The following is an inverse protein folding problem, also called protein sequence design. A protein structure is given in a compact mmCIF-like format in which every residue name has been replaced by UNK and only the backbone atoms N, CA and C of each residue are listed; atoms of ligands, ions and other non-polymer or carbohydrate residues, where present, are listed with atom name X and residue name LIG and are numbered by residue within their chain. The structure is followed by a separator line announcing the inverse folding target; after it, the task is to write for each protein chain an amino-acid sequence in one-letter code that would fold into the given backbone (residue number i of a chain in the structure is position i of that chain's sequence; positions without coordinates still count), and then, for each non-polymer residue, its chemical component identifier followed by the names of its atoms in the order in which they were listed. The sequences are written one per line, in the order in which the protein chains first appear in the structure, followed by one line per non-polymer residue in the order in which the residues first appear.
data_IF_134454806602
#
_entry.id   IF_134454806602
#
_cell.length_a   1.000
_cell.length_b   1.000
_cell.length_c   1.000
_cell.angle_alpha   90.00
_cell.angle_beta   90.00
_cell.angle_gamma   90.00
#
_symmetry.space_group_name_H-M   'P 1'
#
loop_
_entity.id
_entity.type
_entity.pdbx_description
1 polymer ?
#
# COMPACT_ATOMS: atom_id res chain seq x y z
N UNK A 1 -15.11 -2.02 5.44
CA UNK A 1 -13.54 -1.98 5.05
C UNK A 1 -13.49 -0.60 4.29
N UNK A 2 -13.79 -0.49 3.01
CA UNK A 2 -13.89 1.12 2.41
C UNK A 2 -13.76 2.17 2.69
N UNK A 3 -14.72 2.53 3.32
CA UNK A 3 -14.69 3.71 4.33
C UNK A 3 -13.87 3.60 5.02
N UNK A 4 -13.39 2.80 6.26
CA UNK A 4 -12.05 2.86 7.07
C UNK A 4 -10.76 2.97 6.54
N UNK A 5 -10.74 2.53 5.03
CA UNK A 5 -9.27 2.94 4.31
C UNK A 5 -9.60 4.16 3.62
N UNK A 6 -11.05 4.74 3.54
CA UNK A 6 -10.79 6.29 3.28
C UNK A 6 -10.69 6.85 4.28
N UNK A 7 -11.10 6.84 5.36
CA UNK A 7 -11.00 7.54 6.51
C UNK A 7 -9.02 7.50 7.13
N UNK A 8 -8.57 6.76 6.72
CA UNK A 8 -7.06 6.62 7.05
C UNK A 8 -6.38 7.25 5.56
N UNK A 9 -6.73 7.24 4.76
CA UNK A 9 -6.66 8.15 3.67
C UNK A 9 -6.81 9.72 3.77
N UNK A 10 -8.04 10.00 4.62
CA UNK A 10 -8.42 11.60 4.53
C UNK A 10 -7.02 11.80 6.08
N UNK A 11 -7.02 11.29 6.58
CA UNK A 11 -6.11 11.29 7.78
C UNK A 11 -4.60 11.42 7.31
N UNK A 12 -4.21 10.86 6.65
CA UNK A 12 -2.86 11.15 5.87
C UNK A 12 -2.90 12.26 5.01
N UNK A 13 -3.97 12.54 4.05
CA UNK A 13 -4.04 14.10 3.23
C UNK A 13 -3.55 14.75 4.38
N UNK A 14 -4.22 14.99 5.34
CA UNK A 14 -4.47 16.29 6.43
C UNK A 14 -3.21 16.13 7.07
N UNK A 15 -2.73 15.35 7.69
CA UNK A 15 -1.43 15.47 8.37
C UNK A 15 -0.40 15.79 7.96
N UNK A 16 -0.06 15.45 6.17
CA UNK A 16 1.24 16.17 5.54
C UNK A 16 1.55 17.59 5.34
N UNK A 17 0.24 18.12 5.94
CA UNK A 17 0.33 19.07 5.62
C UNK A 17 -1.25 18.97 5.10
N UNK A 18 -2.86 19.15 4.61
CA UNK A 18 -3.72 19.35 3.84
C UNK A 18 -3.52 19.65 2.15
N UNK A 19 -2.67 19.03 1.80
CA UNK A 19 -1.60 19.20 0.59
C UNK A 19 -2.12 19.09 -0.48
N UNK A 20 -2.20 19.74 -1.45
CA UNK A 20 -2.25 19.34 -2.65
C UNK A 20 -2.05 17.52 -3.46
N UNK A 21 -3.19 17.21 -3.99
CA UNK A 21 -3.02 15.93 -4.21
C UNK A 21 -1.90 15.49 -5.31
N UNK A 22 -1.50 16.55 -5.31
CA UNK A 22 -0.29 16.41 -6.41
C UNK A 22 0.76 16.05 -5.45
N UNK A 23 1.27 16.39 -4.19
CA UNK A 23 2.19 16.16 -2.98
C UNK A 23 2.27 14.44 -3.39
N UNK A 24 1.52 13.68 -3.52
CA UNK A 24 1.56 12.29 -2.94
C UNK A 24 1.78 11.51 -4.50
N UNK A 25 1.33 12.42 -5.87
CA UNK A 25 1.49 11.44 -7.17
C UNK A 25 2.81 11.53 -7.41
N UNK A 26 3.83 12.91 -7.22
CA UNK A 26 5.10 13.42 -7.03
C UNK A 26 6.10 12.55 -6.12
N UNK A 27 7.42 12.62 -6.69
CA UNK A 27 8.27 12.08 -5.97
C UNK A 27 9.70 12.85 -5.48
N UNK A 28 10.07 12.86 -4.48
CA UNK A 28 11.19 13.82 -4.35
C UNK A 28 12.29 13.63 -4.87
N UNK A 29 12.59 14.65 -5.92
CA UNK A 29 13.77 13.59 -6.88
C UNK A 29 15.32 13.93 -5.76
N UNK A 30 15.38 14.53 -4.79
CA UNK A 30 16.39 14.65 -3.94
C UNK A 30 15.78 13.45 -2.74
N UNK A 31 15.40 12.08 -2.83
CA UNK A 31 15.37 11.08 -1.55
C UNK A 31 16.62 10.64 -1.63
N UNK A 32 17.57 11.05 -1.97
CA UNK A 32 18.95 10.37 -1.66
C UNK A 32 19.92 11.53 -1.38
N UNK A 33 19.66 12.76 -0.87
CA UNK A 33 20.60 13.70 -0.75
C UNK A 33 21.66 14.53 -1.64
N UNK A 34 21.44 13.53 -3.09
CA UNK A 34 22.37 13.67 -4.04
C UNK A 34 22.06 14.88 -5.12
N UNK A 35 21.02 15.16 -5.31
CA UNK A 35 20.14 15.99 -6.37
C UNK A 35 20.19 17.45 -5.90
N UNK A 36 21.10 18.04 -5.67
CA UNK A 36 21.33 19.61 -4.73
C UNK A 36 21.46 21.00 -6.27
N UNK A 37 21.42 20.32 -7.38
CA UNK A 37 21.46 21.64 -8.06
C UNK A 37 20.25 21.18 -8.85
N UNK A 38 19.20 22.42 -9.94
CA UNK A 38 18.38 22.36 -10.48
C UNK A 38 18.86 22.56 -11.69
N UNK A 39 18.83 21.92 -13.30
CA UNK A 39 19.37 22.98 -14.07
C UNK A 39 17.88 23.01 -14.87
N UNK A 40 17.72 24.64 -14.48
CA UNK A 40 16.13 24.78 -15.52
C UNK A 40 16.19 25.66 -16.87
N UNK A 41 15.42 24.82 -17.72
CA UNK A 41 15.22 25.06 -19.44
C UNK A 41 14.16 26.66 -18.88
N UNK A 42 14.89 27.65 -19.26
CA UNK A 42 13.23 29.11 -19.02
C UNK A 42 12.83 29.40 -20.73
N UNK A 43 11.58 29.46 -20.36
CA UNK A 43 11.00 29.94 -21.48
C UNK A 43 10.20 30.81 -21.14
N UNK A 44 9.63 31.71 -22.42
CA UNK A 44 9.54 33.44 -22.32
C UNK A 44 7.91 32.48 -23.01
N UNK A 45 7.09 33.49 -22.42
CA UNK A 45 5.15 33.09 -22.81
C UNK A 45 5.05 34.76 -23.26
N UNK A 46 4.76 34.85 -24.47
CA UNK A 46 4.54 36.37 -25.00
C UNK A 46 3.02 35.80 -25.85
N UNK A 47 1.87 36.55 -25.17
CA UNK A 47 0.36 35.46 -25.67
C UNK A 47 0.14 34.61 -26.75
N UNK A 48 0.32 33.29 -25.85
CA UNK A 48 0.65 31.96 -26.14
C UNK A 48 1.23 31.57 -27.14
N UNK A 49 2.68 32.53 -27.53
CA UNK A 49 3.83 32.11 -28.02
C UNK A 49 4.89 31.72 -26.77
N UNK A 50 5.92 30.61 -27.50
CA UNK A 50 6.55 30.52 -26.55
C UNK A 50 8.31 30.68 -27.31
N UNK A 51 9.18 31.25 -26.37
CA UNK A 51 10.62 31.15 -27.10
C UNK A 51 11.53 30.71 -26.06
N UNK A 52 12.69 30.46 -26.20
CA UNK A 52 13.61 30.43 -25.46
C UNK A 52 14.53 31.18 -25.07
N UNK A 53 14.71 31.34 -23.23
CA UNK A 53 15.12 32.31 -23.07
C UNK A 53 16.60 31.97 -22.63
N UNK A 54 17.01 31.32 -21.76
CA UNK A 54 18.27 30.82 -21.24
C UNK A 54 18.17 29.29 -20.22
N UNK A 55 19.31 28.58 -20.29
CA UNK A 55 19.45 27.41 -18.91
C UNK A 55 20.26 28.14 -17.84
N UNK A 56 19.32 28.25 -16.76
CA UNK A 56 20.15 28.68 -15.75
C UNK A 56 20.16 27.25 -14.63
N UNK A 57 21.23 27.27 -13.69
CA UNK A 57 21.52 26.57 -12.67
C UNK A 57 21.26 27.60 -11.30
N UNK A 58 19.88 26.14 -10.47
CA UNK A 58 19.55 26.89 -9.37
C UNK A 58 19.86 25.90 -7.99
N UNK A 59 19.72 26.26 -7.15
CA UNK A 59 20.18 25.29 -5.59
C UNK A 59 18.66 24.93 -5.61
N UNK A 60 18.21 23.46 -5.23
CA UNK A 60 17.33 22.68 -4.72
C UNK A 60 16.04 23.36 -4.08
N UNK A 61 15.13 23.71 -4.51
CA UNK A 61 13.93 24.44 -3.26
C UNK A 61 13.06 22.92 -2.58
N UNK A 62 11.97 23.77 -2.82
CA UNK A 62 10.66 22.63 -2.51
C UNK A 62 10.59 21.81 -3.56
N UNK A 63 10.46 20.64 -3.17
CA UNK A 63 10.23 19.17 -4.11
C UNK A 63 9.08 19.68 -5.02
N UNK A 64 7.93 19.93 -4.25
CA UNK A 64 6.54 19.92 -4.89
C UNK A 64 6.50 21.41 -6.10
N UNK A 65 7.42 21.88 -6.16
CA UNK A 65 7.73 23.07 -7.42
C UNK A 65 7.78 22.33 -8.61
N UNK A 66 8.63 21.20 -8.27
CA UNK A 66 9.10 20.43 -9.60
C UNK A 66 7.73 19.37 -10.03
N UNK A 67 7.30 19.00 -9.65
CA UNK A 67 6.27 18.01 -9.90
C UNK A 67 6.97 16.77 -10.31
N UNK A 68 8.00 16.44 -9.77
CA UNK A 68 9.16 15.06 -10.12
C UNK A 68 8.22 13.87 -10.48
N UNK A 69 8.01 13.12 -11.06
CA UNK A 69 7.62 12.02 -11.14
C UNK A 69 8.20 10.80 -11.71
N UNK A 70 9.27 9.96 -11.48
CA UNK A 70 9.98 9.25 -12.24
C UNK A 70 8.92 8.14 -12.78
N UNK A 71 9.54 7.23 -13.90
CA UNK A 71 9.59 5.79 -14.69
C UNK A 71 10.40 5.12 -14.15
N UNK A 72 10.25 3.77 -13.98
CA UNK A 72 11.23 2.75 -14.03
C UNK A 72 12.15 2.20 -15.81
N UNK A 73 13.16 2.31 -15.56
CA UNK A 73 13.88 1.95 -17.27
C UNK A 73 13.75 3.00 -18.08
N UNK A 74 13.47 2.65 -19.39
CA UNK A 74 13.53 3.75 -20.19
C UNK A 74 12.19 4.58 -20.86
N UNK A 75 11.39 4.34 -19.78
CA UNK A 75 10.17 5.09 -20.05
C UNK A 75 10.13 6.72 -20.28
N UNK A 76 9.44 7.30 -20.49
CA UNK A 76 9.42 8.83 -20.30
C UNK A 76 9.05 8.94 -18.61
N UNK A 77 9.66 9.91 -17.74
CA UNK A 77 8.77 10.17 -16.78
C UNK A 77 7.74 11.20 -17.24
N UNK A 78 6.82 10.91 -15.64
CA UNK A 78 5.56 11.53 -15.68
C UNK A 78 5.44 13.12 -15.93
N UNK A 79 6.36 14.15 -16.02
CA UNK A 79 6.33 15.38 -15.79
C UNK A 79 7.34 15.97 -17.06
N UNK A 80 7.84 17.38 -17.49
CA UNK A 80 9.11 17.55 -17.80
C UNK A 80 10.10 17.78 -16.85
N UNK A 81 9.85 16.92 -15.40
CA UNK A 81 11.09 16.70 -14.61
C UNK A 81 11.86 15.35 -14.61
N UNK A 82 13.32 15.40 -15.20
CA UNK A 82 14.16 14.34 -14.68
C UNK A 82 15.41 14.50 -14.05
N UNK A 83 15.62 13.21 -13.55
CA UNK A 83 17.04 13.00 -12.73
C UNK A 83 18.20 12.57 -13.69
N UNK A 84 19.20 13.82 -13.90
CA UNK A 84 20.24 13.78 -14.54
C UNK A 84 21.24 12.60 -14.83
N UNK A 85 21.01 11.47 -15.24
CA UNK A 85 22.37 10.72 -15.45
C UNK A 85 22.98 10.67 -16.32
N UNK A 86 22.91 11.52 -17.52
CA UNK A 86 23.77 11.83 -18.69
C UNK A 86 23.12 12.49 -18.89
N UNK A 87 23.49 14.37 -19.43
CA UNK A 87 22.52 15.66 -20.25
C UNK A 87 21.69 15.28 -21.43
N UNK A 88 22.87 14.50 -22.50
CA UNK A 88 22.34 14.10 -23.71
C UNK A 88 20.76 13.51 -23.55
N UNK A 89 21.06 12.03 -23.04
CA UNK A 89 19.87 11.31 -22.74
C UNK A 89 19.03 11.82 -22.02
N UNK A 90 18.99 12.46 -20.94
CA UNK A 90 17.82 13.13 -20.37
C UNK A 90 17.54 14.37 -20.89
N UNK A 91 18.20 15.15 -21.84
CA UNK A 91 17.57 15.97 -22.61
C UNK A 91 16.74 15.32 -23.77
N UNK A 92 16.89 14.55 -24.54
CA UNK A 92 15.72 13.94 -25.01
C UNK A 92 14.48 13.04 -24.66
N UNK A 93 14.92 13.09 -23.38
CA UNK A 93 13.34 12.34 -22.66
C UNK A 93 12.66 12.92 -22.35
N UNK A 94 13.50 15.04 -21.92
CA UNK A 94 12.74 16.02 -21.45
C UNK A 94 11.84 15.98 -22.65
N UNK A 95 12.27 16.52 -23.56
CA UNK A 95 11.49 16.87 -25.07
C UNK A 95 10.86 15.79 -25.79
N UNK A 96 10.71 14.50 -25.33
CA UNK A 96 10.34 13.70 -25.68
C UNK A 96 8.47 13.34 -24.96
N UNK A 97 8.39 14.60 -23.66
CA UNK A 97 7.34 14.77 -23.13
C UNK A 97 6.47 15.88 -23.75
N UNK A 98 7.05 16.34 -24.75
CA UNK A 98 6.65 17.51 -25.64
C UNK A 98 6.11 17.21 -26.67
N UNK A 99 6.50 15.67 -27.20
CA UNK A 99 6.07 15.02 -28.55
C UNK A 99 4.99 14.20 -28.32
N UNK A 100 5.06 13.30 -27.17
CA UNK A 100 3.91 12.44 -26.59
C UNK A 100 3.14 13.10 -25.93
N UNK A 101 2.56 14.49 -25.80
CA UNK A 101 1.08 14.81 -25.51
C UNK A 101 0.09 14.53 -25.59
N UNK A 102 -0.20 13.81 -26.71
CA UNK A 102 -1.56 13.09 -27.69
C UNK A 102 -2.34 12.42 -26.77
N UNK A 103 -1.27 11.31 -25.83
CA UNK A 103 -1.36 10.60 -24.97
C UNK A 103 -2.19 11.22 -24.00
N UNK A 104 -2.27 12.79 -23.39
CA UNK A 104 -2.45 13.36 -22.04
C UNK A 104 -3.96 14.00 -22.17
N UNK A 105 -4.90 13.46 -21.10
CA UNK A 105 -5.88 14.05 -21.50
C UNK A 105 -6.34 16.22 -20.99
N UNK A 106 -5.94 16.56 -21.87
CA UNK A 106 -5.84 17.77 -22.27
C UNK A 106 -7.03 18.11 -22.99
N UNK A 107 -7.05 19.86 -22.87
CA UNK A 107 -8.42 20.06 -23.65
C UNK A 107 -7.10 20.49 -25.00
N UNK A 108 -7.84 20.94 -26.13
CA UNK A 108 -7.41 21.44 -27.69
C UNK A 108 -6.83 21.90 -27.46
N UNK A 109 -7.14 23.48 -26.45
CA UNK A 109 -6.08 24.54 -26.09
C UNK A 109 -4.67 24.37 -25.46
N UNK A 110 -5.16 23.39 -24.50
CA UNK A 110 -3.77 22.86 -23.57
C UNK A 110 -2.57 22.23 -24.24
N UNK A 111 -3.66 21.49 -25.41
CA UNK A 111 -2.91 20.30 -25.87
C UNK A 111 -1.73 20.77 -26.82
N UNK A 112 -2.52 22.32 -27.27
CA UNK A 112 -1.62 23.32 -28.47
C UNK A 112 -0.83 24.15 -27.81
N UNK A 113 -0.99 24.74 -26.31
CA UNK A 113 0.40 25.37 -25.69
C UNK A 113 1.11 24.24 -25.34
N UNK A 114 1.49 22.69 -24.91
CA UNK A 114 2.62 21.95 -25.28
C UNK A 114 3.06 21.50 -26.23
N UNK A 115 2.52 21.91 -27.96
CA UNK A 115 2.91 21.15 -29.03
C UNK A 115 4.00 22.72 -29.27
N UNK A 116 3.21 23.97 -28.81
CA UNK A 116 4.14 25.23 -28.99
C UNK A 116 5.46 24.98 -27.79
N UNK A 117 5.42 25.06 -26.57
CA UNK A 117 6.27 24.79 -25.66
C UNK A 117 7.57 23.78 -26.67
N UNK A 118 7.04 22.42 -26.67
CA UNK A 118 7.73 21.71 -27.68
C UNK A 118 8.29 22.00 -28.63
N UNK A 119 7.85 23.02 -29.39
CA UNK A 119 8.91 23.17 -30.80
C UNK A 119 9.58 24.74 -30.74
N UNK A 120 9.09 25.49 -29.70
CA UNK A 120 10.32 26.49 -29.21
C UNK A 120 11.74 25.79 -28.50
N UNK A 121 11.46 24.71 -27.51
CA UNK A 121 12.37 23.64 -27.67
C UNK A 121 13.59 23.03 -28.28
N UNK A 122 12.63 22.63 -29.33
CA UNK A 122 13.27 21.82 -30.28
C UNK A 122 13.80 22.63 -31.45
N UNK A 123 13.63 24.07 -31.63
CA UNK A 123 14.29 24.84 -32.23
C UNK A 123 15.30 25.18 -31.79
N UNK A 124 15.81 25.48 -30.63
CA UNK A 124 17.22 26.08 -29.87
C UNK A 124 17.57 24.34 -29.01
N UNK A 125 17.23 23.55 -29.95
CA UNK A 125 17.81 22.37 -29.13
C UNK A 125 19.38 21.87 -28.74
N UNK A 126 20.36 22.40 -29.95
CA UNK A 126 21.52 22.57 -30.25
C UNK A 126 22.43 23.92 -29.15
N UNK A 127 21.56 24.72 -28.87
CA UNK A 127 22.16 25.79 -27.98
C UNK A 127 21.59 25.07 -26.13
N UNK A 128 20.51 25.01 -26.11
CA UNK A 128 19.86 24.24 -24.66
C UNK A 128 20.68 23.44 -24.42
N UNK A 129 20.75 22.34 -25.62
CA UNK A 129 21.82 21.22 -25.23
C UNK A 129 23.28 21.35 -24.67
N UNK A 130 23.69 22.00 -25.55
CA UNK A 130 25.38 23.36 -25.23
C UNK A 130 25.14 23.86 -23.31
N UNK A 131 24.14 24.52 -22.86
CA UNK A 131 24.36 25.49 -22.09
C UNK A 131 24.11 24.41 -21.06
N UNK A 132 23.15 23.43 -21.14
CA UNK A 132 23.00 22.24 -20.36
C UNK A 132 24.67 21.42 -19.58
N UNK A 133 25.08 21.48 -20.51
CA UNK A 133 26.42 20.91 -20.74
C UNK A 133 27.64 21.21 -19.99
N UNK A 134 27.24 22.70 -20.12
CA UNK A 134 28.52 23.82 -19.71
C UNK A 134 27.98 23.76 -17.67
N UNK A 135 26.81 24.24 -17.56
CA UNK A 135 26.29 24.16 -16.13
C UNK A 135 26.45 22.51 -15.51
N UNK A 136 26.00 21.47 -16.40
CA UNK A 136 26.32 20.20 -15.64
C UNK A 136 27.63 20.03 -15.37
N UNK A 137 28.62 20.39 -16.26
CA UNK A 137 30.21 20.14 -15.50
C UNK A 137 30.43 21.25 -14.82
N UNK A 138 30.11 22.63 -14.49
CA UNK A 138 30.80 23.40 -13.52
C UNK A 138 29.55 23.18 -12.01
N UNK A 139 29.23 21.53 -11.92
CA UNK A 139 28.58 21.43 -10.56
C UNK A 139 30.06 20.55 -9.43
N UNK A 140 29.52 20.66 -8.31
CA UNK A 140 30.48 20.15 -7.34
C UNK A 140 30.70 18.31 -7.71
N UNK A 141 31.92 18.00 -7.21
CA UNK A 141 32.09 16.24 -7.71
C UNK A 141 31.43 15.97 -6.46
N UNK A 142 30.67 14.74 -7.08
CA UNK A 142 29.81 13.62 -6.03
C UNK A 142 27.76 14.38 -5.81
N UNK A 143 28.07 15.70 -6.66
CA UNK A 143 26.33 16.20 -6.57
C UNK A 143 25.89 15.93 -7.76
N UNK A 144 24.70 15.20 -7.86
CA UNK A 144 24.11 15.26 -9.30
C UNK A 144 22.63 16.50 -9.61
N UNK A 145 22.17 16.44 -10.44
CA UNK A 145 21.27 17.66 -10.57
C UNK A 145 19.49 17.11 -11.65
N UNK A 146 18.73 17.69 -11.26
CA UNK A 146 17.58 17.84 -11.70
C UNK A 146 17.89 18.31 -13.22
N UNK A 147 16.66 18.34 -13.92
CA UNK A 147 16.12 18.81 -15.28
C UNK A 147 15.15 19.18 -15.05
N UNK A 148 14.38 20.09 -15.08
CA UNK A 148 12.89 21.11 -15.41
C UNK A 148 12.69 22.19 -16.42
N UNK A 149 11.79 22.25 -16.52
CA UNK A 149 11.00 23.69 -17.17
C UNK A 149 10.60 24.65 -16.00
N UNK A 150 10.62 26.13 -16.42
CA UNK A 150 10.25 26.97 -15.60
C UNK A 150 9.51 28.07 -17.13
N UNK A 151 8.96 28.72 -16.34
CA UNK A 151 8.12 30.25 -17.56
C UNK A 151 8.76 31.70 -16.68
N UNK A 152 9.88 31.71 -17.46
CA UNK A 152 10.38 33.38 -17.10
C UNK A 152 9.96 34.29 -17.51
N UNK A 153 9.11 35.55 -16.99
CA UNK A 153 8.81 36.54 -17.64
C UNK A 153 9.72 37.86 -17.39
N UNK A 154 10.94 37.28 -16.39
CA UNK A 154 12.27 38.24 -16.08
C UNK A 154 11.70 39.62 -15.17
N UNK A 155 10.00 39.11 -14.07
CA UNK A 155 9.89 39.47 -13.04
C UNK A 155 9.65 38.29 -12.04
N UNK A 156 8.78 37.44 -12.92
CA UNK A 156 8.51 36.58 -11.85
C UNK A 156 8.66 34.95 -12.56
N UNK A 157 9.05 33.82 -11.34
CA UNK A 157 9.70 32.67 -12.04
C UNK A 157 8.78 31.53 -11.98
N UNK A 158 7.95 30.96 -12.41
CA UNK A 158 6.55 29.99 -12.64
C UNK A 158 7.51 28.80 -12.89
N UNK A 159 7.48 27.84 -11.92
CA UNK A 159 7.57 26.14 -11.96
C UNK A 159 6.61 25.80 -12.34
N UNK A 160 7.00 24.45 -12.49
CA UNK A 160 5.63 23.36 -12.92
C UNK A 160 4.40 22.92 -12.28
N UNK A 161 4.71 23.39 -10.72
CA UNK A 161 4.18 23.12 -10.05
C UNK A 161 3.07 24.42 -9.56
N UNK A 162 3.66 25.49 -10.34
CA UNK A 162 2.88 26.61 -10.57
C UNK A 162 1.78 26.87 -11.50
N UNK A 163 2.19 26.17 -12.94
CA UNK A 163 1.23 26.11 -13.92
C UNK A 163 0.11 24.44 -13.46
N UNK A 164 -1.12 25.33 -13.93
CA UNK A 164 -2.67 24.46 -13.96
C UNK A 164 -2.38 23.16 -14.87
N UNK A 165 -1.83 23.13 -16.17
CA UNK A 165 -1.42 22.14 -16.91
C UNK A 165 -1.08 21.52 -16.78
N UNK A 166 0.37 21.62 -16.17
CA UNK A 166 0.97 20.00 -15.58
C UNK A 166 0.97 19.51 -14.20
N UNK A 167 -0.13 19.90 -13.70
CA UNK A 167 -0.81 19.83 -12.30
C UNK A 167 -1.67 19.09 -12.66
N UNK A 168 -2.93 19.37 -13.49
CA UNK A 168 -3.75 18.84 -14.58
C UNK A 168 -3.30 17.33 -15.53
N UNK A 169 -2.50 17.72 -15.82
CA UNK A 169 -1.94 16.26 -16.44
C UNK A 169 -1.50 15.33 -15.56
N UNK A 170 -1.33 15.33 -14.06
CA UNK A 170 -0.88 14.48 -13.50
C UNK A 170 -1.82 13.79 -12.56
N UNK A 171 -3.05 14.69 -12.50
CA UNK A 171 -4.20 14.20 -12.04
C UNK A 171 -5.48 13.37 -12.61
N UNK A 172 -5.06 14.42 -13.67
CA UNK A 172 -6.45 13.32 -14.64
C UNK A 172 -5.78 11.91 -14.98
N UNK A 173 -4.14 11.99 -15.23
CA UNK A 173 -3.91 10.48 -16.05
C UNK A 173 -3.84 9.62 -14.69
N UNK A 174 -4.20 9.67 -13.37
CA UNK A 174 -5.12 9.05 -12.28
C UNK A 174 -6.20 8.27 -12.87
N UNK A 175 -6.87 9.59 -13.43
CA UNK A 175 -8.54 9.54 -13.46
C UNK A 175 -8.60 8.49 -14.28
N UNK A 176 -7.56 8.75 -15.86
CA UNK A 176 -7.61 7.09 -16.68
C UNK A 176 -7.32 5.98 -16.42
N UNK A 177 -6.75 5.68 -15.61
CA UNK A 177 -6.62 4.71 -14.31
C UNK A 177 -8.38 4.49 -14.15
N UNK A 178 -8.49 5.05 -13.23
CA UNK A 178 -10.04 4.57 -12.52
C UNK A 178 -11.14 4.71 -13.71
N UNK A 179 -10.95 5.27 -15.03
CA UNK A 179 -11.82 4.78 -15.89
C UNK A 179 -11.93 3.87 -16.96
N UNK A 180 -10.69 3.85 -17.43
CA UNK A 180 -10.19 2.49 -18.40
C UNK A 180 -9.58 1.45 -18.07
N UNK A 181 -10.37 0.13 -18.09
CA UNK A 181 -9.38 -1.12 -17.82
C UNK A 181 -10.12 -1.84 -18.93
N UNK A 182 -9.35 -2.63 -19.76
CA UNK A 182 -9.26 -4.06 -20.61
C UNK A 182 -9.76 -3.35 -21.97
N UNK A 183 -9.05 -2.16 -22.39
CA UNK A 183 -9.77 -1.11 -23.22
C UNK A 183 -11.14 -0.70 -23.58
N UNK A 184 -11.80 -0.38 -21.89
CA UNK A 184 -12.99 -0.43 -21.94
C UNK A 184 -13.00 0.81 -20.90
N UNK A 185 -13.95 2.03 -21.67
CA UNK A 185 -14.26 3.09 -20.66
C UNK A 185 -15.32 2.96 -19.85
N UNK A 186 -15.55 2.96 -18.28
CA UNK A 186 -16.67 2.75 -17.54
C UNK A 186 -16.69 4.31 -16.92
N UNK A 187 -17.65 5.39 -17.07
CA UNK A 187 -17.66 6.56 -15.86
C UNK A 187 -19.07 6.73 -16.20
N UNK A 188 -19.60 7.24 -14.86
CA UNK A 188 -21.09 7.30 -14.83
C UNK A 188 -20.74 8.83 -14.33
N UNK A 189 -22.10 9.99 -14.86
CA UNK A 189 -22.73 11.25 -15.16
C UNK A 189 -23.37 11.80 -14.01
N UNK A 190 -23.10 12.40 -13.51
CA UNK A 190 -23.80 13.17 -11.90
C UNK A 190 -25.01 11.96 -11.33
N UNK A 191 -23.63 11.03 -10.58
CA UNK A 191 -24.26 9.85 -10.09
C UNK A 191 -23.87 10.23 -8.21
N UNK A 192 -24.12 9.52 -7.08
CA UNK A 192 -23.56 9.88 -5.88
C UNK A 192 -22.65 8.37 -5.92
N UNK A 193 -21.26 9.36 -5.58
CA UNK A 193 -20.01 8.45 -4.98
C UNK A 193 -20.29 7.58 -3.92
N UNK A 194 -20.60 6.10 -3.84
CA UNK A 194 -20.28 4.88 -2.62
C UNK A 194 -19.96 4.90 -1.88
N UNK A 195 -18.77 6.36 -1.86
CA UNK A 195 -17.54 5.92 -0.73
C UNK A 195 -18.29 7.36 0.52
N UNK A 196 -18.61 8.84 -0.49
CA UNK A 196 -18.56 9.88 0.05
C UNK A 196 -20.38 10.47 0.34
N UNK A 197 -21.08 9.71 -0.58
CA UNK A 197 -22.43 9.82 -0.49
C UNK A 197 -23.19 11.05 -1.34
N UNK A 198 -22.41 11.86 -1.76
CA UNK A 198 -22.22 13.17 -2.40
C UNK A 198 -22.83 12.99 -3.91
N UNK A 199 -23.80 13.46 -4.76
CA UNK A 199 -23.27 13.35 -5.92
C UNK A 199 -22.03 14.40 -6.35
N UNK A 200 -21.88 13.52 -7.51
CA UNK A 200 -20.48 14.18 -8.02
C UNK A 200 -20.48 13.63 -9.81
N UNK A 201 -20.29 14.86 -10.22
CA UNK A 201 -19.86 15.51 -11.94
C UNK A 201 -19.57 13.92 -12.73
N UNK A 202 -18.59 12.92 -11.82
CA UNK A 202 -17.83 12.21 -12.70
C UNK A 202 -17.62 11.05 -11.30
N UNK A 203 -17.95 9.21 -11.76
CA UNK A 203 -17.73 8.44 -10.76
C UNK A 203 -17.43 7.26 -11.47
N UNK A 204 -15.68 7.12 -10.62
CA UNK A 204 -15.58 5.73 -11.63
C UNK A 204 -15.56 4.52 -11.15
N UNK A 205 -15.84 3.31 -12.18
CA UNK A 205 -15.86 1.91 -11.65
C UNK A 205 -14.27 1.24 -11.09
N UNK A 206 -13.26 2.11 -11.97
CA UNK A 206 -11.84 1.17 -11.80
C UNK A 206 -11.56 2.06 -10.35
N UNK A 207 -11.89 2.50 -9.20
CA UNK A 207 -11.08 3.37 -8.13
C UNK A 207 -11.10 2.72 -7.71
N UNK A 208 -11.37 1.65 -7.17
CA UNK A 208 -10.76 0.28 -6.04
C UNK A 208 -9.55 0.17 -5.94
N UNK A 209 -8.57 0.27 -4.69
CA UNK A 209 -7.46 0.35 -5.01
C UNK A 209 -6.66 -1.27 -4.79
N UNK A 210 -7.56 -2.06 -4.51
CA UNK A 210 -7.17 -3.45 -4.79
C UNK A 210 -7.56 -4.60 -6.00
N UNK A 211 -6.65 -5.53 -6.20
CA UNK A 211 -7.24 -6.03 -7.42
C UNK A 211 -8.56 -7.45 -7.13
N UNK A 212 -9.01 -7.61 -5.88
CA UNK A 212 -9.92 -8.40 -5.64
C UNK A 212 -11.22 -7.99 -6.26
N UNK A 213 -11.15 -6.83 -6.65
CA UNK A 213 -12.40 -6.12 -7.60
C UNK A 213 -12.71 -6.49 -9.09
N UNK A 214 -13.05 -7.62 -9.56
CA UNK A 214 -12.54 -8.45 -10.59
C UNK A 214 -13.88 -8.17 -11.48
N UNK A 215 -13.52 -7.62 -12.75
CA UNK A 215 -14.45 -6.95 -13.49
C UNK A 215 -14.48 -8.07 -15.24
N UNK A 216 -13.00 -9.10 -15.01
CA UNK A 216 -13.14 -9.83 -16.06
C UNK A 216 -14.21 -10.65 -16.40
N UNK A 217 -14.80 -10.76 -14.90
CA UNK A 217 -15.50 -12.21 -14.96
C UNK A 217 -17.16 -11.74 -15.06
N UNK A 218 -17.75 -12.14 -16.21
CA UNK A 218 -19.18 -11.16 -16.45
C UNK A 218 -20.20 -10.72 -15.80
N UNK A 219 -20.38 -11.98 -15.05
CA UNK A 219 -21.26 -12.26 -13.51
C UNK A 219 -20.97 -11.50 -12.34
N UNK A 220 -19.91 -11.09 -12.35
CA UNK A 220 -19.25 -9.72 -11.30
C UNK A 220 -20.09 -8.55 -11.31
N UNK A 221 -20.46 -8.43 -12.61
CA UNK A 221 -20.86 -6.99 -12.86
C UNK A 221 -22.37 -6.43 -12.99
N UNK A 222 -22.83 -5.54 -12.10
CA UNK A 222 -24.13 -5.00 -12.06
C UNK A 222 -24.41 -4.14 -13.49
N UNK A 223 -25.48 -4.55 -14.21
CA UNK A 223 -25.48 -3.81 -15.24
C UNK A 223 -25.36 -4.59 -16.37
N UNK A 224 -25.93 -5.74 -16.53
CA UNK A 224 -26.23 -6.63 -17.33
C UNK A 224 -24.99 -7.48 -18.17
N UNK A 225 -23.83 -7.56 -17.46
CA UNK A 225 -22.44 -8.32 -17.61
C UNK A 225 -21.81 -7.38 -18.65
N UNK A 226 -22.17 -6.27 -18.22
CA UNK A 226 -21.56 -5.17 -19.31
C UNK A 226 -20.47 -4.06 -19.00
N UNK A 227 -18.91 -4.34 -19.09
CA UNK A 227 -18.13 -3.51 -18.34
C UNK A 227 -18.26 -2.18 -18.50
N UNK A 228 -18.57 -1.79 -19.53
CA UNK A 228 -18.99 -0.08 -19.98
C UNK A 228 -20.15 0.21 -18.84
N UNK A 229 -20.68 -0.49 -18.05
CA UNK A 229 -21.82 -0.01 -16.88
C UNK A 229 -20.82 -0.21 -15.97
N UNK A 230 -19.95 -0.93 -15.31
CA UNK A 230 -18.88 -1.26 -14.40
C UNK A 230 -19.23 -0.43 -13.25
N UNK A 231 -19.18 0.85 -13.45
CA UNK A 231 -19.73 2.38 -12.63
C UNK A 231 -20.95 2.08 -11.78
N UNK A 232 -21.86 1.43 -12.17
CA UNK A 232 -22.86 0.71 -11.25
C UNK A 232 -22.40 -0.19 -10.55
N UNK A 233 -21.58 -0.59 -9.99
CA UNK A 233 -21.08 -1.46 -9.06
C UNK A 233 -21.05 -0.76 -7.98
N UNK A 234 -19.98 0.26 -8.41
CA UNK A 234 -18.95 0.77 -7.67
C UNK A 234 -18.48 2.02 -8.08
N UNK A 235 -19.91 3.05 -8.01
CA UNK A 235 -19.60 4.62 -8.30
C UNK A 235 -18.42 5.45 -7.42
N UNK A 236 -17.30 4.94 -7.44
CA UNK A 236 -16.42 6.04 -6.81
C UNK A 236 -16.22 7.55 -7.53
N UNK A 237 -15.96 8.62 -6.86
CA UNK A 237 -15.56 9.58 -7.40
C UNK A 237 -14.08 9.92 -7.39
N UNK A 238 -13.47 10.92 -7.81
CA UNK A 238 -11.82 10.64 -8.20
C UNK A 238 -11.36 11.27 -6.70
N UNK A 239 -11.81 12.01 -6.07
CA UNK A 239 -11.59 12.27 -4.52
C UNK A 239 -11.22 11.30 -3.84
N UNK A 240 -12.58 10.24 -3.42
CA UNK A 240 -12.16 8.99 -3.12
C UNK A 240 -11.16 8.14 -3.39
N UNK A 241 -11.04 7.71 -4.65
CA UNK A 241 -10.56 6.80 -5.34
C UNK A 241 -9.37 7.35 -5.25
N UNK A 242 -8.42 8.71 -4.82
CA UNK A 242 -7.04 9.11 -4.31
C UNK A 242 -6.80 8.38 -2.68
N UNK A 243 -7.84 9.20 -2.13
CA UNK A 243 -8.23 8.98 -0.80
C UNK A 243 -8.07 7.29 -0.58
N UNK A 244 -8.44 6.72 -0.83
CA UNK A 244 -8.64 4.75 -1.39
C UNK A 244 -7.23 4.56 -0.94
N UNK A 245 -6.62 4.75 -2.69
CA UNK A 245 -5.18 5.07 -2.88
C UNK A 245 -4.16 5.27 -1.42
N UNK A 246 -4.50 6.42 -0.88
CA UNK A 246 -3.35 6.28 -0.13
C UNK A 246 -3.77 5.89 1.22
N UNK A 247 -5.07 5.26 1.78
CA UNK A 247 -5.25 4.79 2.69
C UNK A 247 -4.71 3.33 2.55
N UNK A 248 -4.51 2.72 1.50
CA UNK A 248 -4.17 1.43 0.58
C UNK A 248 -2.45 1.24 1.14
N UNK A 249 -1.77 2.16 0.63
CA UNK A 249 -0.54 2.14 0.36
C UNK A 249 0.36 2.87 1.85
N UNK A 250 -1.11 3.39 2.98
CA UNK A 250 -0.11 3.32 4.43
C UNK A 250 -0.53 1.99 5.11
N UNK A 251 -1.54 1.28 4.70
CA UNK A 251 -2.28 0.16 5.49
C UNK A 251 -1.43 -0.81 5.11
N UNK A 252 -0.47 -1.12 3.85
CA UNK A 252 0.52 -1.95 3.44
C UNK A 252 1.58 -1.43 3.52
N UNK A 253 1.70 -0.80 3.82
CA UNK A 253 3.51 -0.04 4.36
C UNK A 253 3.58 -0.30 6.05
N UNK A 254 2.35 0.25 6.63
CA UNK A 254 2.58 0.55 8.35
C UNK A 254 1.76 -0.71 9.10
N UNK A 255 0.54 -1.13 8.31
CA UNK A 255 -0.40 -1.76 9.37
C UNK A 255 -0.36 -3.65 8.76
N UNK A 256 0.53 -3.78 7.85
CA UNK A 256 1.04 -5.21 7.09
C UNK A 256 1.91 -6.05 8.57
N UNK A 257 1.45 -7.10 8.72
CA UNK A 257 1.95 -7.74 10.08
C UNK A 257 1.98 -9.34 9.20
N UNK A 258 3.04 -10.14 9.93
CA UNK A 258 2.85 -11.54 10.07
C UNK A 258 1.90 -12.40 10.68
N UNK A 259 1.81 -13.57 10.54
CA UNK A 259 0.65 -14.09 11.14
C UNK A 259 1.51 -15.64 11.32
N UNK A 260 1.04 -16.75 12.40
CA UNK A 260 1.80 -17.75 12.37
C UNK A 260 2.28 -18.67 10.73
N UNK A 261 2.86 -19.22 10.41
CA UNK A 261 3.50 -20.38 9.47
C UNK A 261 3.29 -19.28 8.15
N UNK A 262 4.17 -18.63 7.94
CA UNK A 262 4.09 -17.21 6.74
C UNK A 262 2.84 -16.83 6.16
N UNK A 263 1.44 -16.90 7.13
CA UNK A 263 0.14 -15.93 6.65
C UNK A 263 0.47 -14.38 6.83
N UNK A 264 0.01 -13.68 6.23
CA UNK A 264 -0.03 -12.20 6.29
C UNK A 264 -1.18 -11.63 6.74
N UNK A 265 -1.27 -10.62 7.21
CA UNK A 265 -3.05 -10.04 7.32
C UNK A 265 -2.84 -8.46 7.51
N UNK A 266 -3.28 -7.56 6.58
CA UNK A 266 -3.39 -6.55 6.97
C UNK A 266 -4.32 -6.04 8.02
N UNK A 267 -4.11 -5.29 9.10
CA UNK A 267 -5.05 -4.67 9.98
C UNK A 267 -5.73 -2.79 9.85
N UNK A 268 -7.13 -3.15 9.79
CA UNK A 268 -7.30 -2.11 9.16
C UNK A 268 -8.20 -1.08 10.46
N UNK A 269 -7.98 -0.48 10.74
CA UNK A 269 -8.74 0.46 12.13
C UNK A 269 -10.11 1.06 11.17
N UNK A 270 -10.79 1.06 12.59
CA UNK A 270 -12.42 1.32 11.64
C UNK A 270 -12.88 1.83 13.36
N UNK A 271 -13.12 3.35 13.43
CA UNK A 271 -13.56 3.52 14.73
C UNK A 271 -15.60 3.13 15.00
N UNK A 272 -15.72 2.75 16.10
CA UNK A 272 -16.93 1.73 16.69
C UNK A 272 -17.63 2.98 17.36
N UNK A 273 -17.47 4.06 18.10
CA UNK A 273 -18.24 4.55 18.75
C UNK A 273 -16.77 6.14 19.16
N UNK A 274 -16.80 6.89 18.61
CA UNK A 274 -16.58 8.29 19.00
C UNK A 274 -15.30 8.05 18.73
N UNK A 275 -14.14 9.13 19.18
CA UNK A 275 -12.65 9.16 19.20
C UNK A 275 -12.26 9.94 17.45
N UNK A 276 -11.38 9.70 17.55
CA UNK A 276 -9.80 10.06 16.76
C UNK A 276 -9.35 8.78 15.90
N UNK A 277 -9.60 8.71 14.57
CA UNK A 277 -8.88 7.65 13.82
C UNK A 277 -7.39 8.41 13.72
N UNK A 278 -6.43 9.27 14.18
CA UNK A 278 -5.47 9.70 14.33
C UNK A 278 -4.93 9.24 15.87
N UNK A 279 -5.75 9.03 17.05
CA UNK A 279 -5.28 8.81 18.17
C UNK A 279 -4.61 7.24 17.79
N UNK A 280 -5.71 6.67 16.93
CA UNK A 280 -5.03 4.82 16.83
C UNK A 280 -3.79 4.68 15.67
N UNK A 281 -4.17 5.75 14.88
CA UNK A 281 -2.97 6.06 13.89
C UNK A 281 -1.40 6.09 14.28
N UNK A 282 -1.50 6.72 15.36
CA UNK A 282 -0.12 7.53 16.02
C UNK A 282 -0.14 6.02 16.49
N UNK A 283 -0.65 5.50 17.20
CA UNK A 283 -0.21 4.10 18.12
C UNK A 283 0.02 3.39 17.32
N UNK A 284 -0.78 2.90 16.28
CA UNK A 284 -0.49 1.89 15.39
C UNK A 284 0.51 2.09 14.11
N UNK A 285 1.08 3.74 14.01
CA UNK A 285 1.79 4.15 12.90
C UNK A 285 3.56 4.42 13.30
N UNK A 286 3.81 4.36 15.02
CA UNK A 286 4.77 4.37 15.44
C UNK A 286 5.83 3.46 15.16
N UNK A 287 6.84 4.13 14.12
CA UNK A 287 7.72 3.00 13.38
C UNK A 287 9.01 2.68 14.04
N UNK A 288 8.71 3.36 14.86
CA UNK A 288 10.48 3.27 16.02
C UNK A 288 10.50 2.02 17.33
N UNK A 289 9.82 0.50 17.18
CA UNK A 289 9.86 -0.08 17.57
C UNK A 289 11.20 -0.54 17.99
N UNK A 290 12.40 0.16 18.23
CA UNK A 290 13.40 -0.41 18.85
C UNK A 290 13.59 0.26 20.33
N UNK A 291 12.64 0.70 20.84
CA UNK A 291 12.15 0.88 22.27
C UNK A 291 11.45 -0.42 23.29
N UNK A 292 10.13 -0.18 22.58
CA UNK A 292 9.71 -1.90 22.70
C UNK A 292 10.31 -3.00 22.97
N UNK A 293 11.65 -3.24 22.42
CA UNK A 293 11.98 -4.54 22.04
C UNK A 293 13.31 -4.75 23.16
N UNK A 294 12.89 -3.57 24.61
CA UNK A 294 13.33 -4.01 25.89
C UNK A 294 12.19 -4.13 26.52
N UNK A 295 11.28 -4.76 26.56
CA UNK A 295 10.77 -5.57 27.54
C UNK A 295 11.23 -6.86 27.69
N UNK A 296 12.24 -7.00 27.92
CA UNK A 296 13.10 -8.47 28.27
C UNK A 296 11.63 -9.34 29.29
N UNK A 297 11.75 -10.44 29.01
CA UNK A 297 11.36 -11.74 29.88
C UNK A 297 9.75 -12.32 29.24
N UNK A 298 8.71 -11.60 28.84
CA UNK A 298 7.80 -12.15 28.42
C UNK A 298 7.47 -12.63 27.35
N UNK A 299 8.47 -13.70 26.82
CA UNK A 299 7.96 -14.67 25.22
C UNK A 299 6.75 -15.41 25.99
N UNK A 300 6.07 -15.27 26.97
CA UNK A 300 5.01 -15.99 27.44
C UNK A 300 3.68 -15.31 27.13
N UNK A 301 3.29 -14.31 26.25
CA UNK A 301 2.12 -13.95 26.02
C UNK A 301 1.85 -13.63 24.63
N UNK A 302 2.69 -14.09 23.55
CA UNK A 302 2.17 -13.40 22.21
C UNK A 302 0.99 -14.22 21.60
N UNK A 303 -0.28 -14.46 21.09
CA UNK A 303 -1.09 -15.06 20.82
C UNK A 303 -0.02 -15.46 18.94
N UNK A 304 0.26 -14.76 18.80
CA UNK A 304 1.36 -15.21 17.42
C UNK A 304 2.49 -15.50 17.48
N UNK A 305 3.68 -16.08 16.32
CA UNK A 305 4.29 -16.53 16.93
C UNK A 305 6.04 -15.65 16.71
N UNK A 306 5.47 -14.78 15.90
CA UNK A 306 6.66 -13.53 15.91
C UNK A 306 6.38 -12.46 16.46
N UNK A 307 7.18 -11.64 16.58
CA UNK A 307 7.55 -10.37 17.10
C UNK A 307 6.68 -9.10 17.05
N UNK A 308 6.21 -8.61 18.62
CA UNK A 308 5.92 -7.15 19.25
C UNK A 308 4.32 -7.35 18.79
N UNK A 309 3.72 -8.22 19.56
CA UNK A 309 1.89 -8.79 19.06
C UNK A 309 1.33 -6.85 18.97
N UNK A 310 1.20 -6.57 18.31
CA UNK A 310 0.31 -5.51 17.56
C UNK A 310 -1.03 -5.54 18.41
N UNK A 311 -1.71 -6.97 18.40
CA UNK A 311 -3.04 -7.09 18.35
C UNK A 311 -2.86 -6.41 19.96
N UNK A 312 -1.81 -7.25 21.09
CA UNK A 312 -1.76 -6.81 22.54
C UNK A 312 -1.88 -5.35 23.09
N UNK A 313 -1.49 -4.56 21.59
CA UNK A 313 -1.02 -3.19 21.85
C UNK A 313 -2.60 -2.45 21.76
N UNK A 314 -3.24 -3.28 20.52
CA UNK A 314 -4.86 -3.10 19.95
C UNK A 314 -6.05 -3.16 21.51
N UNK A 315 -5.67 -4.44 21.79
CA UNK A 315 -6.56 -4.86 23.66
C UNK A 315 -6.61 -4.18 24.40
N UNK A 316 -5.29 -3.32 24.78
CA UNK A 316 -5.29 -2.40 25.76
C UNK A 316 -5.73 -0.66 24.80
N UNK A 317 -6.49 -1.04 24.29
CA UNK A 317 -7.45 0.38 23.79
C UNK A 317 -8.37 0.28 24.25
N UNK A 318 -9.20 1.26 24.39
CA UNK A 318 -11.01 1.06 24.75
C UNK A 318 -12.03 1.01 23.27
N UNK A 319 -12.72 0.52 23.40
CA UNK A 319 -13.90 0.12 22.58
C UNK A 319 -14.01 0.61 21.79
N UNK A 320 -13.73 2.54 21.30
CA UNK A 320 -14.06 3.65 20.58
C UNK A 320 -13.01 3.24 19.45
N UNK A 321 -12.67 2.28 19.13
CA UNK A 321 -12.24 1.59 17.66
C UNK A 321 -12.88 0.06 17.74
N UNK A 322 -12.57 -0.47 16.45
CA UNK A 322 -12.88 -1.91 16.27
C UNK A 322 -12.12 -1.90 14.83
N UNK A 323 -11.11 -3.10 14.73
CA UNK A 323 -10.08 -3.70 13.52
C UNK A 323 -10.68 -4.46 12.77
N UNK A 324 -10.43 -4.63 11.79
CA UNK A 324 -10.73 -5.86 10.67
C UNK A 324 -9.35 -6.31 10.30
N UNK A 325 -9.01 -7.83 10.47
CA UNK A 325 -7.99 -8.44 9.84
C UNK A 325 -8.42 -8.84 8.83
N UNK A 326 -7.72 -8.58 7.36
CA UNK A 326 -7.65 -8.99 6.38
C UNK A 326 -6.32 -10.04 5.94
N UNK A 327 -6.59 -11.09 5.65
CA UNK A 327 -6.08 -12.10 5.70
C UNK A 327 -5.65 -12.46 4.43
N UNK A 328 -4.36 -12.51 3.55
CA UNK A 328 -4.15 -12.71 2.26
C UNK A 328 -2.69 -13.25 1.43
N UNK A 329 -3.27 -14.15 0.67
CA UNK A 329 -1.87 -13.90 -0.38
C UNK A 329 -1.29 -13.22 -2.23
N UNK A 330 -0.26 -12.88 -2.08
CA UNK A 330 0.42 -12.68 -3.38
C UNK A 330 0.68 -13.42 -3.98
N UNK A 331 0.11 -13.89 -5.45
CA UNK A 331 0.32 -14.78 -6.35
C UNK A 331 0.08 -14.50 -7.52
N UNK A 332 1.44 -14.03 -8.81
CA UNK A 332 1.69 -13.43 -9.67
C UNK A 332 0.91 -11.59 -9.90
N UNK A 333 1.53 -11.09 -8.45
CA UNK A 333 0.56 -9.86 -8.63
C UNK A 333 -0.72 -9.38 -8.43
N UNK A 334 -1.64 -11.07 -8.37
CA UNK A 334 -2.74 -10.70 -7.77
C UNK A 334 -2.91 -11.12 -6.11
N UNK A 335 -3.85 -10.05 -5.95
CA UNK A 335 -4.34 -10.00 -4.35
C UNK A 335 -5.31 -11.37 -3.67
N UNK A 336 -5.52 -12.31 -3.61
CA UNK A 336 -6.31 -13.37 -3.33
C UNK A 336 -6.42 -13.52 -1.89
N UNK A 337 -7.46 -12.83 -1.45
CA UNK A 337 -8.09 -12.56 0.25
C UNK A 337 -7.99 -14.02 0.64
N UNK A 338 -7.99 -14.57 1.66
CA UNK A 338 -7.57 -16.22 2.16
C UNK A 338 -8.85 -15.72 3.22
N UNK A 339 -8.99 -14.84 4.23
CA UNK A 339 -10.34 -14.72 5.64
C UNK A 339 -10.05 -13.07 5.67
N UNK A 340 -11.24 -13.08 5.67
CA UNK A 340 -11.70 -11.01 6.36
C UNK A 340 -12.66 -11.26 7.70
N UNK A 341 -11.64 -11.03 8.80
CA UNK A 341 -12.84 -10.93 10.12
C UNK A 341 -12.75 -9.24 9.88
N UNK A 342 -14.21 -8.55 10.48
CA UNK A 342 -14.24 -7.49 10.57
C UNK A 342 -14.74 -7.51 12.09
N UNK A 343 -14.76 -6.11 12.15
CA UNK A 343 -15.01 -5.63 13.72
C UNK A 343 -15.38 -6.12 14.80
N UNK A 344 -12.97 -6.60 14.99
CA UNK A 344 -12.80 -6.83 16.61
C UNK A 344 -12.46 -5.96 16.90
N UNK A 345 -13.65 -5.99 18.78
CA UNK A 345 -13.20 -4.99 19.36
C UNK A 345 -11.83 -5.15 20.20
N UNK A 346 -11.29 -4.37 21.03
CA UNK A 346 -10.19 -4.42 21.82
C UNK A 346 -10.03 -4.93 23.35
N UNK A 347 -11.49 -5.17 23.73
CA UNK A 347 -12.29 -5.80 24.88
C UNK A 347 -12.50 -7.34 24.14
N UNK A 348 -12.65 -7.63 22.98
CA UNK A 348 -12.37 -9.18 22.74
C UNK A 348 -10.90 -9.82 22.45
N UNK A 349 -10.44 -8.88 21.75
CA UNK A 349 -8.24 -9.10 21.94
C UNK A 349 -7.97 -9.40 23.51
N UNK A 350 -8.79 -8.75 24.32
CA UNK A 350 -8.33 -8.48 25.68
C UNK A 350 -9.03 -9.76 26.64
N UNK A 351 -9.73 -10.02 26.20
CA UNK A 351 -10.64 -11.81 26.86
C UNK A 351 -9.97 -12.70 26.10
N UNK A 352 -9.04 -12.53 24.59
CA UNK A 352 -8.67 -13.99 24.26
C UNK A 352 -7.48 -14.00 24.31
N UNK A 353 -6.85 -12.82 25.19
CA UNK A 353 -5.63 -13.15 25.69
C UNK A 353 -5.46 -13.81 27.48
N UNK A 354 -6.71 -12.95 28.20
CA UNK A 354 -7.14 -13.36 29.34
C UNK A 354 -7.35 -15.13 29.37
N UNK A 355 -7.98 -15.50 28.44
CA UNK A 355 -8.72 -16.98 27.86
C UNK A 355 -7.00 -17.45 27.88
N UNK A 356 -6.17 -16.85 26.90
CA UNK A 356 -5.34 -17.77 26.62
C UNK A 356 -4.16 -18.51 27.81
N UNK A 357 -4.10 -17.15 28.91
CA UNK A 357 -3.15 -16.94 30.09
C UNK A 357 -3.63 -17.80 30.61
N UNK A 358 -4.97 -18.17 30.91
CA UNK A 358 -5.66 -19.07 31.98
C UNK A 358 -5.42 -20.06 31.48
N UNK A 359 -5.25 -20.65 30.14
CA UNK A 359 -5.04 -22.00 29.55
C UNK A 359 -3.33 -22.20 29.81
N UNK A 360 -2.68 -21.36 29.32
CA UNK A 360 -0.93 -21.60 29.78
C UNK A 360 -0.41 -21.89 31.50
N UNK A 361 -1.55 -21.29 31.93
CA UNK A 361 -1.35 -21.05 33.61
C UNK A 361 -1.66 -23.01 34.02
N UNK A 362 -2.90 -23.83 32.89
CA UNK A 362 -3.37 -24.51 33.75
C UNK A 362 -2.32 -25.36 32.84
N UNK A 363 -1.50 -25.53 31.80
CA UNK A 363 -0.87 -26.68 31.23
C UNK A 363 0.89 -26.18 32.12
N UNK A 364 1.06 -25.26 32.77
CA UNK A 364 1.86 -25.16 33.32
C UNK A 364 2.79 -26.71 34.20
N UNK A 365 1.72 -26.76 35.21
CA UNK A 365 1.97 -27.75 36.20
C UNK A 365 2.99 -29.39 35.10
N UNK A 366 2.19 -29.64 34.23
CA UNK A 366 2.44 -30.52 33.47
C UNK A 366 4.00 -30.46 32.76
N UNK A 367 4.24 -28.96 32.79
CA UNK A 367 5.23 -29.03 31.97
C UNK A 367 6.31 -28.94 32.54
N UNK A 368 6.07 -28.53 33.70
CA UNK A 368 6.92 -28.00 34.83
C UNK A 368 7.57 -29.80 35.15
N UNK A 369 6.59 -30.57 35.47
CA UNK A 369 6.86 -32.11 35.96
C UNK A 369 7.65 -33.02 34.54
N UNK A 370 7.13 -32.64 33.08
CA UNK A 370 7.33 -33.37 32.16
C UNK A 370 9.14 -33.35 31.93
N UNK A 371 9.36 -31.85 31.73
CA UNK A 371 10.12 -31.41 30.76
C UNK A 371 11.63 -30.79 31.63
N UNK A 372 12.68 -31.24 31.52
CA UNK A 372 14.11 -30.54 32.38
C UNK A 372 14.68 -29.04 31.64
N UNK A 373 14.97 -27.99 32.39
CA UNK A 373 14.50 -26.60 32.08
C UNK A 373 15.37 -26.29 30.86
N UNK A 374 16.58 -27.26 30.20
CA UNK A 374 17.08 -27.19 28.82
C UNK A 374 15.79 -27.73 28.00
N UNK A 375 15.30 -28.53 27.84
CA UNK A 375 14.01 -28.82 26.99
C UNK A 375 13.21 -28.22 27.28
N UNK A 376 12.54 -27.36 28.68
CA UNK A 376 11.48 -26.08 28.66
C UNK A 376 12.05 -24.89 27.87
N UNK A 377 13.23 -24.44 27.80
CA UNK A 377 13.80 -23.38 26.99
C UNK A 377 13.51 -23.86 25.07
N UNK A 378 13.39 -24.91 24.94
CA UNK A 378 13.55 -25.36 23.66
C UNK A 378 12.21 -25.96 23.39
N UNK A 379 11.11 -25.69 24.20
CA UNK A 379 9.70 -26.33 23.65
C UNK A 379 8.58 -25.73 24.77
N UNK A 380 8.53 -24.52 24.36
CA UNK A 380 7.78 -23.68 25.47
C UNK A 380 6.06 -24.06 25.14
N UNK A 381 5.61 -24.69 26.35
CA UNK A 381 4.46 -25.08 26.05
C UNK A 381 3.05 -23.98 26.21
N UNK A 382 3.43 -23.11 25.23
CA UNK A 382 2.33 -21.89 25.26
C UNK A 382 1.69 -21.79 24.28
N UNK A 383 -0.15 -21.98 24.91
CA UNK A 383 -1.42 -21.59 23.56
C UNK A 383 -0.48 -20.48 22.29
N UNK A 384 -0.50 -20.43 21.37
CA UNK A 384 -0.87 -19.79 20.37
C UNK A 384 -1.21 -20.62 18.92
N UNK A 385 -1.69 -19.05 17.81
CA UNK A 385 -2.30 -19.95 16.87
C UNK A 385 -1.19 -20.89 15.93
N UNK A 386 0.18 -21.17 16.18
CA UNK A 386 0.82 -22.31 16.15
C UNK A 386 0.74 -23.68 16.31
N UNK A 387 0.65 -23.43 17.84
CA UNK A 387 0.03 -25.05 18.10
C UNK A 387 -1.59 -25.82 17.03
N UNK A 388 -2.34 -24.99 17.20
CA UNK A 388 -3.44 -24.82 16.25
C UNK A 388 -3.54 -25.25 15.14
N UNK A 389 -1.96 -24.50 14.45
CA UNK A 389 -1.66 -25.04 13.11
C UNK A 389 -1.09 -26.28 12.82
N UNK A 390 -0.45 -26.76 13.62
CA UNK A 390 -0.46 -28.20 13.71
C UNK A 390 -1.09 -29.25 13.38
N UNK A 391 -2.32 -29.20 13.84
CA UNK A 391 -3.14 -30.05 13.30
C UNK A 391 -3.94 -29.81 12.01
N UNK A 392 -3.57 -28.74 11.14
CA UNK A 392 -4.16 -28.54 10.07
C UNK A 392 -2.61 -28.33 8.94
N UNK A 393 -2.43 -28.99 8.49
CA UNK A 393 -0.72 -28.83 7.41
C UNK A 393 -1.28 -28.17 6.69
N UNK A 394 -0.55 -27.76 5.94
CA UNK A 394 -0.72 -26.43 4.89
C UNK A 394 0.18 -27.69 3.35
N UNK A 395 -0.20 -27.40 2.03
CA UNK A 395 0.57 -27.49 0.87
C UNK A 395 1.62 -27.30 1.13
N UNK A 396 2.12 -26.60 1.44
CA UNK A 396 3.56 -25.64 1.47
C UNK A 396 4.92 -26.22 2.57
N UNK A 397 4.48 -27.06 3.41
CA UNK A 397 4.98 -27.51 4.53
C UNK A 397 5.51 -29.05 4.12
N UNK A 398 6.38 -29.61 4.16
CA UNK A 398 7.28 -30.95 3.38
C UNK A 398 6.82 -31.67 4.49
N UNK A 399 6.47 -33.38 3.99
CA UNK A 399 6.80 -34.66 4.63
C UNK A 399 5.37 -35.32 4.41
N UNK A 400 5.36 -36.24 5.07
CA UNK A 400 4.00 -37.63 4.34
C UNK A 400 2.88 -37.23 4.79
N UNK A 401 2.64 -36.07 6.13
CA UNK A 401 1.42 -35.95 6.81
C UNK A 401 0.90 -34.51 5.65
N UNK A 402 1.77 -33.72 4.90
CA UNK A 402 1.25 -32.93 4.56
C UNK A 402 0.73 -33.37 3.01
N UNK A 403 1.39 -34.18 2.23
CA UNK A 403 0.81 -34.91 1.45
C UNK A 403 -0.09 -36.13 1.35
N UNK A 404 -0.42 -36.59 2.46
CA UNK A 404 -1.96 -37.28 2.36
C UNK A 404 -3.16 -36.05 2.89
N UNK A 405 -2.65 -35.25 3.70
CA UNK A 405 -3.93 -34.33 4.25
C UNK A 405 -4.67 -33.50 2.50
N UNK A 406 -5.73 -33.28 2.47
CA UNK A 406 -6.55 -32.72 1.37
C UNK A 406 -5.96 -31.40 1.68
N UNK A 407 -4.43 -30.76 1.53
CA UNK A 407 -4.16 -29.79 2.35
C UNK A 407 -4.83 -28.14 1.47
N UNK A 408 -5.10 -27.90 0.56
CA UNK A 408 -6.06 -27.16 0.30
C UNK A 408 -7.44 -26.91 1.26
N UNK A 409 -8.18 -28.06 1.46
CA UNK A 409 -9.04 -28.10 2.71
C UNK A 409 -8.45 -27.52 4.06
N UNK A 410 -7.72 -27.91 4.37
CA UNK A 410 -7.07 -27.76 5.45
C UNK A 410 -6.39 -26.47 5.84
N UNK A 411 -5.60 -25.68 4.91
CA UNK A 411 -5.99 -24.08 4.64
C UNK A 411 -7.04 -23.46 4.95
N UNK A 412 -7.99 -23.59 4.25
CA UNK A 412 -8.92 -23.42 4.53
C UNK A 412 -9.88 -23.23 5.88
N UNK A 413 -9.84 -24.39 6.54
CA UNK A 413 -10.52 -24.95 7.50
C UNK A 413 -9.53 -24.72 8.85
N UNK A 414 -8.21 -24.35 8.98
CA UNK A 414 -6.78 -23.24 9.40
C UNK A 414 -7.84 -21.81 9.69
N UNK A 415 -8.31 -21.59 8.96
CA UNK A 415 -9.06 -20.02 8.63
C UNK A 415 -10.19 -20.14 9.11
N UNK A 416 -10.77 -20.56 9.06
CA UNK A 416 -12.15 -21.16 9.60
C UNK A 416 -12.46 -20.98 11.10
N UNK A 417 -11.21 -21.53 12.02
CA UNK A 417 -11.26 -22.10 13.40
C UNK A 417 -10.49 -20.73 13.54
N UNK A 418 -9.47 -19.82 12.98
CA UNK A 418 -8.79 -18.48 13.31
C UNK A 418 -10.17 -17.56 13.46
N UNK A 419 -11.31 -17.65 12.59
CA UNK A 419 -12.36 -16.97 12.56
C UNK A 419 -13.17 -17.16 13.89
N UNK A 420 -13.66 -18.74 13.46
CA UNK A 420 -14.07 -18.64 14.74
C UNK A 420 -14.02 -18.39 16.61
N UNK A 421 -12.66 -18.70 16.06
CA UNK A 421 -11.75 -17.87 17.83
C UNK A 421 -11.88 -16.46 18.02
N UNK A 422 -11.79 -15.84 16.64
CA UNK A 422 -11.67 -14.03 16.75
C UNK A 422 -13.09 -13.57 16.83
N UNK A 423 -14.60 -14.57 16.42
CA UNK A 423 -15.79 -13.65 16.08
C UNK A 423 -16.38 -14.46 17.63
N UNK A 424 -15.77 -15.56 18.42
CA UNK A 424 -16.36 -16.59 19.66
C UNK A 424 -17.47 -17.33 18.88
N UNK A 425 -17.50 -17.77 17.85
CA UNK A 425 -17.89 -18.98 17.41
C UNK A 425 -17.91 -20.25 18.01
N UNK A 426 -18.88 -20.66 18.19
CA UNK A 426 -18.24 -22.51 18.39
C UNK A 426 -17.85 -23.22 17.62
N UNK A 427 -16.58 -23.50 17.88
CA UNK A 427 -15.73 -25.13 16.69
C UNK A 427 -16.54 -26.05 17.06
N UNK A 428 -17.06 -27.00 15.86
CA UNK A 428 -17.40 -28.38 15.95
C UNK A 428 -16.32 -29.29 16.65
N UNK A 429 -16.79 -29.92 18.22
CA UNK A 429 -15.86 -30.25 18.90
C UNK A 429 -15.15 -31.81 18.12
N UNK A 430 -16.27 -32.62 17.33
CA UNK A 430 -15.90 -33.74 16.38
C UNK A 430 -14.49 -33.54 15.20
N UNK A 431 -15.21 -32.11 14.81
CA UNK A 431 -14.19 -31.95 13.67
C UNK A 431 -12.46 -31.47 14.38
N UNK A 432 -11.96 -30.83 15.27
CA UNK A 432 -11.11 -30.99 16.06
C UNK A 432 -10.44 -32.03 16.51
N UNK A 433 -11.13 -32.92 17.14
CA UNK A 433 -11.55 -34.30 17.53
C UNK A 433 -10.86 -35.07 15.82
N UNK A 434 -10.84 -35.10 14.97
CA UNK A 434 -10.79 -35.72 13.80
C UNK A 434 -9.40 -35.30 13.68
N UNK A 435 -9.40 -34.00 12.99
CA UNK A 435 -8.20 -33.28 12.57
C UNK A 435 -6.13 -33.63 14.33
N UNK A 436 -6.75 -33.71 15.22
CA UNK A 436 -6.34 -34.39 16.52
C UNK A 436 -5.87 -35.48 16.22
N UNK A 437 -6.94 -36.40 15.78
CA UNK A 437 -6.38 -38.26 16.06
C UNK A 437 -5.82 -38.36 14.61
N UNK A 438 -6.32 -37.36 13.33
CA UNK A 438 -5.71 -37.80 11.77
C UNK A 438 -3.99 -37.69 12.42
N UNK A 439 -3.50 -36.08 13.24
CA UNK A 439 -2.22 -36.03 13.71
C UNK A 439 -1.63 -37.11 14.13
N UNK A 440 -2.06 -37.82 15.31
CA UNK A 440 -1.59 -38.70 16.25
C UNK A 440 -1.37 -40.24 15.99
N UNK A 441 -2.25 -40.70 15.33
CA UNK A 441 -2.38 -41.68 14.31
C UNK A 441 -0.65 -41.07 13.01
N UNK A 442 -0.96 -40.09 12.60
CA UNK A 442 0.71 -39.94 11.61
C UNK A 442 1.78 -39.92 12.57
N UNK A 443 2.11 -39.36 13.72
CA UNK A 443 3.00 -39.67 14.59
C UNK A 443 3.35 -41.07 15.09
N UNK A 444 2.01 -41.73 15.75
CA UNK A 444 2.52 -43.16 15.85
C UNK A 444 2.96 -43.96 14.56
N UNK A 445 2.55 -43.80 13.15
CA UNK A 445 3.03 -44.41 12.08
C UNK A 445 4.37 -43.94 11.81
N UNK A 446 4.75 -42.84 12.13
CA UNK A 446 6.44 -42.50 12.15
C UNK A 446 7.19 -43.38 13.38
N UNK A 447 6.57 -44.06 13.96
CA UNK A 447 7.14 -44.21 15.70
C UNK A 447 7.57 -42.84 16.14
N UNK A 448 7.19 -41.81 16.21
CA UNK A 448 7.66 -40.61 17.04
C UNK A 448 7.95 -41.37 18.67
N UNK A 449 8.55 -40.78 19.08
CA UNK A 449 8.62 -41.05 20.28
C UNK A 449 8.00 -40.51 21.35
N UNK A 450 7.11 -41.11 22.17
CA UNK A 450 6.16 -40.91 23.07
C UNK A 450 6.76 -41.00 24.84
N UNK A 451 7.92 -41.03 24.46
CA UNK A 451 8.93 -41.15 25.86
C UNK A 451 9.03 -39.30 25.89
N UNK A 452 8.64 -38.72 27.16
CA UNK A 452 8.77 -37.89 28.02
C UNK A 452 10.11 -37.38 28.34
N UNK A 453 11.37 -38.24 28.44
CA UNK A 453 12.78 -37.99 28.62
C UNK A 453 12.85 -37.98 27.19
N UNK A 454 12.43 -38.20 25.58
CA UNK A 454 13.37 -37.86 24.53
C UNK A 454 12.97 -37.05 23.72
N UNK A 455 11.86 -36.43 24.45
CA UNK A 455 11.33 -35.15 23.51
C UNK A 455 12.17 -34.03 23.93
#
# INVERSE_FOLDING_TARGET
MIEAVRRIGDYIQDNKGGGDPLSKIIENPDSNGKYKQVLVVALKEDAGEYSFSHVESQEFKEYTKYLYKGKKGNALDATPTSRITEVKRTFKKFLGRFENYKDYPLSEEEIESVRRMGEAIKADQDKILAELQDKFSSRKAGDSSILTLVFDDGINIKYLGDIPLFRNVLLKKGCKAFSNKYGVESIGQDKVCSVCGDVKEQVYSFAVPWTFHNYDKPGNIAGGFNVAESWKNTPICFECATRLETGKIYIEDKLNFNFVYGFRYLLIPKLALGGDIKDILTILGAKDRKEHQKLDQEAKRRLLADEGDILDIVAKQSDFVSTSLLFYEVDNSQYKILLLVEGILPSRLSRLFSVKNTVDKRFKPYYDIALSEPQREKNPLVFNFGVVRRFFPSEKEKGDFAAKSKSKISDKMFMEVVNKIFVSNSIDYQLLIGFITERIRDAFDKNASTNISTI
#
